data_IF_674527637352
#
_entry.id   IF_674527637352
#
_cell.length_a   1.000
_cell.length_b   1.000
_cell.length_c   1.000
_cell.angle_alpha   90.00
_cell.angle_beta   90.00
_cell.angle_gamma   90.00
#
_symmetry.space_group_name_H-M   'P 1'
#
loop_
_entity.id
_entity.type
_entity.pdbx_description
1 polymer ?
#
# COMPACT_ATOMS: atom_id res chain seq x y z
N UNK A 1 23.96 -5.12 6.13
CA UNK A 1 23.10 -4.87 4.53
C UNK A 1 21.52 -4.40 4.85
N UNK A 2 21.22 -3.55 4.98
CA UNK A 2 19.73 -2.41 4.79
C UNK A 2 19.37 -2.98 3.72
N UNK A 3 18.08 -3.39 4.11
CA UNK A 3 17.06 -4.22 3.18
C UNK A 3 16.26 -2.97 2.42
N UNK A 4 16.26 -4.00 1.09
CA UNK A 4 15.63 -2.69 0.16
C UNK A 4 14.19 -1.82 0.64
N UNK A 5 14.27 -2.71 1.78
CA UNK A 5 12.57 -2.30 2.06
C UNK A 5 13.17 -1.14 3.58
N UNK A 6 13.98 -1.47 3.61
CA UNK A 6 14.24 0.00 4.49
C UNK A 6 14.51 1.37 4.04
N UNK A 7 14.87 1.24 2.90
CA UNK A 7 15.04 2.48 1.35
C UNK A 7 13.97 2.90 1.42
N UNK A 8 12.85 1.80 0.96
CA UNK A 8 11.93 2.13 0.30
C UNK A 8 10.81 3.16 1.33
N UNK A 9 10.32 2.41 2.35
CA UNK A 9 9.87 2.48 3.55
C UNK A 9 9.15 4.12 3.67
N UNK A 10 10.21 5.25 4.04
CA UNK A 10 10.04 6.18 3.95
C UNK A 10 8.79 6.58 2.92
N UNK A 11 9.20 6.32 1.43
CA UNK A 11 8.45 7.04 0.20
C UNK A 11 7.12 6.08 0.43
N UNK A 12 7.19 4.96 0.64
CA UNK A 12 5.85 4.07 0.75
C UNK A 12 4.86 5.00 2.02
N UNK A 13 5.64 5.55 2.94
CA UNK A 13 4.93 6.61 4.03
C UNK A 13 3.74 7.36 3.38
N UNK A 14 5.15 8.07 2.39
CA UNK A 14 4.60 9.42 1.86
C UNK A 14 3.20 9.08 0.78
N UNK A 15 3.69 8.18 0.10
CA UNK A 15 2.49 7.76 -0.67
C UNK A 15 1.16 7.77 0.01
N UNK A 16 0.96 6.94 1.29
CA UNK A 16 -0.09 6.64 2.01
C UNK A 16 -0.73 7.82 2.72
N UNK A 17 0.10 8.86 2.64
CA UNK A 17 -0.50 9.91 3.19
C UNK A 17 -1.31 10.56 2.40
N UNK A 18 -0.43 10.83 1.52
CA UNK A 18 -1.00 11.61 0.00
C UNK A 18 -2.25 11.05 -0.15
N UNK A 19 -3.01 9.67 -0.47
CA UNK A 19 -3.91 9.07 -0.65
C UNK A 19 -4.72 9.03 0.60
N UNK A 20 -4.56 9.12 1.96
CA UNK A 20 -5.33 9.36 3.01
C UNK A 20 -6.10 10.71 2.86
N UNK A 21 -4.75 11.89 2.27
CA UNK A 21 -5.72 12.96 1.64
C UNK A 21 -6.50 13.49 0.93
N UNK A 22 -6.11 12.69 0.08
CA UNK A 22 -6.99 12.93 -1.57
C UNK A 22 -8.67 12.44 -0.93
N UNK A 23 -8.75 11.11 -0.35
CA UNK A 23 -9.83 10.38 -0.12
C UNK A 23 -10.65 10.28 1.30
N UNK A 24 -9.66 11.12 1.99
CA UNK A 24 -10.25 10.27 3.36
C UNK A 24 -10.65 9.43 4.23
N UNK A 25 -9.90 8.76 3.42
CA UNK A 25 -9.18 7.05 3.78
C UNK A 25 -8.89 6.66 4.93
N UNK A 26 -8.45 5.26 5.94
CA UNK A 26 -7.79 4.48 6.71
C UNK A 26 -6.96 3.79 5.31
N UNK A 27 -5.60 4.23 5.08
CA UNK A 27 -4.78 3.09 4.05
C UNK A 27 -4.24 1.95 4.38
N UNK A 28 -3.72 0.84 4.17
CA UNK A 28 -3.87 -0.34 4.71
C UNK A 28 -2.94 -1.19 3.27
N UNK A 29 -1.32 -1.64 3.23
CA UNK A 29 -0.63 -1.56 2.01
C UNK A 29 -0.07 -3.75 3.06
N UNK A 30 -0.23 -4.22 2.18
CA UNK A 30 0.07 -5.58 2.67
C UNK A 30 1.34 -6.09 1.19
N UNK A 31 2.01 -6.76 1.83
CA UNK A 31 3.11 -7.72 1.03
C UNK A 31 1.69 -8.73 0.31
N UNK A 32 2.35 -9.75 -0.80
CA UNK A 32 1.34 -11.02 -1.43
C UNK A 32 1.53 -11.95 -0.53
N UNK A 33 1.65 -11.78 0.49
CA UNK A 33 1.63 -13.12 1.74
C UNK A 33 0.27 -12.09 3.19
N UNK A 34 -0.03 -11.16 2.31
CA UNK A 34 -1.06 -10.52 3.12
C UNK A 34 -0.92 -10.06 4.58
N UNK A 35 0.85 -9.91 4.90
CA UNK A 35 1.13 -9.55 6.18
C UNK A 35 1.08 -7.85 5.71
N UNK A 36 0.61 -7.06 6.89
CA UNK A 36 0.86 -5.55 6.28
C UNK A 36 2.24 -4.91 6.96
N UNK A 37 2.34 -4.18 6.26
CA UNK A 37 3.79 -3.49 5.91
C UNK A 37 3.64 -1.90 6.17
N UNK A 38 2.81 -1.34 5.60
CA UNK A 38 2.88 0.45 5.87
C UNK A 38 0.81 0.26 6.14
N UNK A 39 0.59 1.29 7.10
CA UNK A 39 -1.08 2.09 6.91
C UNK A 39 -0.80 2.97 7.54
N UNK A 40 -1.65 3.89 7.07
CA UNK A 40 -2.60 5.22 8.27
C UNK A 40 -3.33 4.90 9.26
N UNK A 41 -3.66 5.83 10.34
CA UNK A 41 -4.71 5.58 11.08
C UNK A 41 -4.25 4.52 12.43
N UNK A 42 -5.58 3.43 12.20
CA UNK A 42 -5.85 2.25 12.95
C UNK A 42 -5.18 1.50 12.65
N UNK A 43 -4.85 1.11 11.56
CA UNK A 43 -3.70 -0.04 10.53
C UNK A 43 -2.24 0.29 11.20
N UNK A 44 -1.91 1.36 11.37
CA UNK A 44 -0.32 1.85 11.63
C UNK A 44 0.22 0.53 12.91
N UNK A 45 -1.06 0.69 13.54
CA UNK A 45 -0.39 -0.91 14.84
C UNK A 45 -0.78 -1.99 14.75
N UNK A 46 -1.20 -2.08 13.06
CA UNK A 46 -1.11 -3.40 13.03
C UNK A 46 -0.18 -3.73 12.08
N UNK A 47 0.52 -3.12 11.31
CA UNK A 47 2.20 -3.73 10.91
C UNK A 47 2.21 -5.08 11.52
N UNK A 48 2.73 -5.62 10.25
CA UNK A 48 3.36 -7.19 10.60
C UNK A 48 2.38 -8.56 11.03
N UNK A 49 0.93 -7.65 11.10
CA UNK A 49 0.11 -8.77 11.07
C UNK A 49 -0.28 -8.90 9.78
N UNK A 50 -1.14 -10.42 9.80
CA UNK A 50 -1.67 -10.61 8.73
C UNK A 50 -3.47 -10.35 8.88
N UNK A 51 -3.74 -9.63 7.71
CA UNK A 51 -5.06 -9.40 7.28
C UNK A 51 -5.90 -10.16 7.16
N UNK A 52 -6.89 -10.54 8.29
CA UNK A 52 -7.56 -11.37 8.63
C UNK A 52 -8.87 -11.14 8.00
N UNK A 53 -9.62 -10.08 8.16
CA UNK A 53 -10.40 -9.66 8.00
C UNK A 53 -10.81 -8.11 7.15
N UNK A 54 -11.52 -8.08 6.27
CA UNK A 54 -11.97 -6.79 5.51
C UNK A 54 -12.86 -6.93 3.98
N UNK A 55 -13.59 -6.25 3.59
CA UNK A 55 -13.56 -6.15 2.08
C UNK A 55 -12.88 -6.64 0.86
N UNK A 56 -11.86 -7.22 1.13
CA UNK A 56 -10.86 -7.79 0.05
C UNK A 56 -11.51 -7.63 -1.39
N UNK A 57 -11.56 -6.49 -2.07
CA UNK A 57 -11.90 -6.72 -3.67
C UNK A 57 -10.14 -7.16 -4.24
N UNK A 58 -10.06 -7.70 -4.76
CA UNK A 58 -8.54 -8.89 -5.17
C UNK A 58 -8.50 -7.78 -6.77
N UNK A 59 -8.38 -6.92 -7.07
CA UNK A 59 -8.35 -6.43 -8.15
C UNK A 59 -6.78 -6.87 -9.24
N UNK A 60 -6.53 -8.19 -9.92
CA UNK A 60 -5.42 -8.49 -9.86
C UNK A 60 -5.55 -7.67 -10.92
N UNK A 61 -3.89 -7.03 -10.73
CA UNK A 61 -3.81 -6.10 -12.43
C UNK A 61 -3.25 -6.89 -12.88
N UNK A 62 -4.03 -8.18 -13.91
CA UNK A 62 -3.36 -8.50 -14.51
C UNK A 62 -2.36 -7.47 -15.94
N UNK A 63 -1.54 -7.67 -16.52
CA UNK A 63 -0.60 -6.82 -17.68
C UNK A 63 -1.94 -6.73 -18.59
N UNK A 64 -2.15 -5.93 -18.66
CA UNK A 64 -3.35 -5.55 -20.04
C UNK A 64 -2.01 -3.87 -20.84
N UNK A 65 -1.24 -3.95 -21.71
CA UNK A 65 -0.60 -3.35 -22.26
C UNK A 65 -1.07 -2.28 -22.41
N UNK A 66 -1.71 -1.27 -21.84
CA UNK A 66 -2.17 0.13 -21.87
C UNK A 66 -1.07 0.86 -21.57
N UNK A 67 -0.40 1.41 -22.94
CA UNK A 67 0.39 2.66 -22.96
C UNK A 67 -0.36 3.90 -22.65
N UNK A 68 0.68 3.94 -20.90
CA UNK A 68 -0.07 5.12 -20.54
C UNK A 68 -0.08 6.75 -21.03
N UNK A 69 -1.43 7.57 -21.09
CA UNK A 69 -1.20 9.04 -22.01
C UNK A 69 0.10 9.72 -21.59
N UNK A 70 0.86 10.00 -22.34
CA UNK A 70 2.21 11.05 -21.64
C UNK A 70 1.04 12.49 -21.07
N UNK A 71 0.93 12.46 -19.95
CA UNK A 71 1.18 13.84 -19.37
C UNK A 71 2.06 14.59 -19.77
N UNK A 72 1.91 16.01 -20.27
CA UNK A 72 2.59 16.54 -20.93
C UNK A 72 4.06 17.01 -20.53
#
# INVERSE_FOLDING_TARGET
MTSLFDGIQPQIEQYILMICSIFDVDVDICDSNLIRIAGTGKNNRRIGKKLTSGRLSKKVMGKKSTSWPKIL
#
